data_IF_141726009959
#
_entry.id   IF_141726009959
#
_cell.length_a   1.000
_cell.length_b   1.000
_cell.length_c   1.000
_cell.angle_alpha   90.00
_cell.angle_beta   90.00
_cell.angle_gamma   90.00
#
_symmetry.space_group_name_H-M   'P 1'
#
loop_
_entity.id
_entity.type
_entity.pdbx_description
1 polymer ?
#
# COMPACT_ATOMS: atom_id res chain seq x y z
N UNK A 1 1.49 2.48 -28.46
CA UNK A 1 1.91 2.00 -29.35
C UNK A 1 2.77 0.63 -28.86
N UNK A 2 2.80 -0.66 -29.26
CA UNK A 2 3.92 -1.96 -28.80
C UNK A 2 5.16 -1.63 -29.55
N UNK A 3 6.53 -1.67 -28.81
CA UNK A 3 8.02 -1.21 -29.50
C UNK A 3 8.18 -2.51 -28.35
N UNK A 4 9.05 -3.25 -29.52
CA UNK A 4 10.15 -4.14 -29.23
C UNK A 4 11.17 -3.66 -29.04
N UNK A 5 11.82 -4.28 -28.06
CA UNK A 5 13.13 -3.84 -27.10
C UNK A 5 14.21 -4.71 -27.64
N UNK A 6 15.33 -4.52 -28.52
CA UNK A 6 16.08 -5.69 -28.84
C UNK A 6 17.33 -5.01 -28.32
N UNK A 7 18.81 -6.38 -28.45
CA UNK A 7 19.59 -6.22 -27.99
C UNK A 7 20.21 -5.51 -28.85
N UNK A 8 21.41 -4.07 -28.74
CA UNK A 8 21.84 -3.32 -29.55
C UNK A 8 23.00 -3.54 -30.06
N UNK A 9 23.56 -2.70 -30.72
CA UNK A 9 24.88 -3.50 -31.62
C UNK A 9 26.32 -3.85 -30.62
N UNK A 10 26.73 -4.79 -30.02
CA UNK A 10 27.51 -5.04 -29.16
C UNK A 10 29.23 -4.82 -29.72
N UNK A 11 28.97 -3.68 -30.42
CA UNK A 11 30.85 -3.89 -30.90
C UNK A 11 30.96 -5.02 -32.33
N UNK A 12 31.85 -4.73 -32.50
CA UNK A 12 32.53 -5.47 -34.43
C UNK A 12 32.95 -6.93 -33.38
N UNK A 13 32.75 -7.24 -32.34
CA UNK A 13 33.19 -8.76 -32.14
C UNK A 13 32.86 -9.60 -30.64
N UNK A 14 31.28 -8.87 -30.52
CA UNK A 14 30.27 -9.33 -29.64
C UNK A 14 29.25 -10.32 -30.20
N UNK A 15 28.62 -11.28 -30.10
CA UNK A 15 27.85 -12.18 -31.14
C UNK A 15 26.93 -12.52 -29.84
N UNK A 16 26.75 -12.51 -28.75
CA UNK A 16 25.55 -12.70 -27.51
C UNK A 16 25.92 -12.15 -26.36
N UNK A 17 24.87 -11.62 -25.29
CA UNK A 17 25.29 -11.13 -24.18
C UNK A 17 24.38 -11.72 -23.11
N UNK A 18 24.76 -11.90 -21.74
CA UNK A 18 24.09 -12.59 -20.77
C UNK A 18 23.31 -10.81 -20.61
N UNK A 19 21.75 -11.22 -20.13
CA UNK A 19 20.85 -10.51 -19.37
C UNK A 19 21.83 -10.35 -17.45
N UNK A 20 22.48 -9.33 -17.28
CA UNK A 20 23.31 -9.17 -15.55
C UNK A 20 22.33 -8.84 -14.48
N UNK A 21 21.34 -7.60 -15.10
CA UNK A 21 19.90 -7.27 -14.43
C UNK A 21 19.16 -6.28 -14.54
N UNK A 22 17.75 -5.96 -14.24
CA UNK A 22 16.95 -5.70 -14.86
C UNK A 22 16.42 -4.81 -13.81
N UNK A 23 16.30 -3.10 -14.21
CA UNK A 23 16.31 -2.23 -12.92
C UNK A 23 15.01 -1.22 -13.49
N UNK A 24 14.38 -2.10 -14.23
CA UNK A 24 13.06 -1.94 -14.53
C UNK A 24 12.02 -3.42 -14.90
N UNK A 25 10.98 -3.23 -14.16
CA UNK A 25 10.07 -4.50 -14.07
C UNK A 25 8.69 -4.22 -14.81
N UNK A 26 7.93 -5.49 -15.03
CA UNK A 26 6.84 -5.32 -15.81
C UNK A 26 5.76 -4.70 -14.87
N UNK A 27 5.31 -3.49 -16.02
CA UNK A 27 4.00 -2.53 -15.89
C UNK A 27 4.93 -0.83 -14.94
N UNK A 28 6.90 -1.26 -14.84
CA UNK A 28 7.30 0.38 -14.78
C UNK A 28 7.09 1.14 -15.76
N UNK A 29 7.07 2.40 -15.58
CA UNK A 29 7.35 3.49 -16.70
C UNK A 29 8.72 4.13 -16.58
N UNK A 30 9.35 4.08 -17.92
CA UNK A 30 10.28 4.63 -18.40
C UNK A 30 10.02 5.75 -19.05
N UNK A 31 11.33 6.22 -19.22
CA UNK A 31 11.29 7.53 -20.46
C UNK A 31 12.43 7.11 -21.34
N UNK A 32 12.03 8.09 -22.10
CA UNK A 32 13.17 7.88 -23.51
C UNK A 32 14.76 7.86 -22.90
N UNK A 33 15.46 6.95 -23.79
CA UNK A 33 17.24 7.26 -23.21
C UNK A 33 16.97 6.60 -21.56
N UNK A 34 15.97 5.96 -20.82
CA UNK A 34 16.14 5.69 -19.81
C UNK A 34 17.00 4.15 -19.55
N UNK A 35 17.80 3.46 -18.74
CA UNK A 35 18.40 2.65 -18.44
C UNK A 35 17.48 1.41 -18.06
N UNK A 36 17.44 0.33 -18.88
CA UNK A 36 16.21 -0.74 -18.71
C UNK A 36 16.88 -1.86 -17.74
N UNK A 37 18.02 -2.23 -18.41
CA UNK A 37 18.63 -3.63 -17.86
C UNK A 37 20.30 -3.14 -18.44
N UNK A 38 21.58 -4.11 -17.60
CA UNK A 38 22.72 -3.97 -17.97
C UNK A 38 23.16 -5.75 -18.67
N UNK A 39 23.62 -5.81 -20.03
CA UNK A 39 23.95 -6.91 -20.63
C UNK A 39 25.91 -6.94 -20.37
N UNK A 40 26.11 -8.12 -19.59
CA UNK A 40 27.20 -8.67 -19.42
C UNK A 40 27.82 -9.24 -20.45
N UNK A 41 29.07 -8.71 -20.84
CA UNK A 41 29.67 -9.53 -22.00
C UNK A 41 31.09 -9.89 -21.44
N UNK A 42 31.74 -10.68 -22.12
CA UNK A 42 32.64 -11.11 -21.78
C UNK A 42 34.26 -10.16 -21.40
N UNK A 43 33.89 -9.02 -22.33
CA UNK A 43 35.00 -7.79 -21.82
C UNK A 43 34.55 -6.25 -21.18
N UNK A 44 32.79 -6.71 -21.26
CA UNK A 44 32.11 -4.99 -21.05
C UNK A 44 30.79 -5.28 -20.63
N UNK A 45 30.48 -4.70 -19.94
CA UNK A 45 29.03 -4.49 -19.57
C UNK A 45 28.74 -3.33 -20.57
N UNK A 46 27.56 -3.52 -21.37
CA UNK A 46 26.62 -2.70 -21.76
C UNK A 46 25.04 -2.30 -21.52
N UNK A 47 24.86 -1.24 -21.25
CA UNK A 47 23.25 -0.45 -20.75
C UNK A 47 22.68 -0.36 -21.99
N UNK A 48 21.49 -1.24 -21.92
CA UNK A 48 20.46 -1.36 -22.98
C UNK A 48 19.48 0.55 -22.49
N UNK A 49 19.58 1.32 -22.88
CA UNK A 49 18.19 2.45 -22.69
C UNK A 49 17.35 2.16 -23.77
N UNK A 50 15.92 2.62 -23.09
CA UNK A 50 15.06 2.50 -23.86
C UNK A 50 14.33 3.42 -25.06
N UNK A 51 14.33 3.39 -26.23
CA UNK A 51 14.11 3.48 -27.14
C UNK A 51 13.36 5.05 -27.31
N UNK A 52 12.14 4.50 -26.22
CA UNK A 52 10.79 5.29 -26.25
C UNK A 52 10.41 5.57 -24.96
N UNK A 53 9.53 6.37 -24.39
CA UNK A 53 8.72 6.48 -22.76
C UNK A 53 7.80 5.90 -23.26
N UNK A 54 7.11 5.26 -22.23
CA UNK A 54 6.22 4.07 -22.46
C UNK A 54 6.17 3.76 -21.02
N UNK A 55 5.51 2.05 -20.74
CA UNK A 55 5.16 1.35 -19.33
C UNK A 55 5.76 0.11 -20.48
N UNK A 56 7.05 -0.41 -19.72
CA UNK A 56 7.18 -1.78 -20.35
C UNK A 56 6.04 -3.06 -19.36
N UNK A 57 5.99 -3.48 -21.06
CA UNK A 57 4.98 -4.85 -20.85
C UNK A 57 5.16 -5.85 -20.24
N UNK A 58 6.39 -6.76 -21.02
CA UNK A 58 7.03 -8.08 -21.07
C UNK A 58 8.36 -8.00 -20.74
N UNK A 59 8.49 -8.59 -19.98
CA UNK A 59 10.09 -9.50 -20.34
C UNK A 59 9.96 -10.50 -20.84
N UNK A 60 10.54 -10.45 -21.97
CA UNK A 60 11.42 -12.14 -23.20
C UNK A 60 12.27 -12.65 -22.49
N UNK A 61 13.43 -11.96 -22.25
CA UNK A 61 14.72 -12.26 -21.61
C UNK A 61 15.06 -11.98 -20.07
N UNK A 62 15.10 -13.17 -19.14
CA UNK A 62 14.73 -12.68 -17.97
C UNK A 62 16.54 -12.65 -17.37
N UNK A 63 16.94 -12.26 -16.20
CA UNK A 63 17.89 -12.25 -15.62
C UNK A 63 18.92 -13.42 -16.03
N UNK A 64 20.04 -13.51 -16.16
CA UNK A 64 20.78 -15.00 -16.70
C UNK A 64 20.68 -15.18 -17.75
N UNK A 65 19.40 -14.42 -18.71
CA UNK A 65 19.77 -15.50 -20.07
C UNK A 65 20.17 -14.49 -20.90
N UNK A 66 21.08 -15.55 -21.62
CA UNK A 66 22.11 -15.36 -22.93
C UNK A 66 21.29 -14.87 -24.23
N UNK A 67 21.40 -13.91 -24.73
CA UNK A 67 20.84 -13.26 -25.70
C UNK A 67 21.63 -12.80 -26.76
N UNK A 68 21.19 -13.48 -28.16
CA UNK A 68 21.72 -12.71 -29.53
C UNK A 68 21.83 -11.10 -29.80
N UNK A 69 22.68 -10.74 -30.73
CA UNK A 69 22.44 -9.30 -31.57
C UNK A 69 21.31 -9.34 -32.04
N UNK A 70 20.40 -8.20 -32.09
CA UNK A 70 18.82 -8.52 -32.38
C UNK A 70 17.69 -9.35 -31.45
N UNK A 71 18.14 -9.82 -30.71
CA UNK A 71 17.32 -10.15 -30.21
C UNK A 71 16.17 -9.51 -29.12
N UNK A 72 14.79 -10.25 -28.81
CA UNK A 72 14.13 -9.69 -28.36
C UNK A 72 13.94 -9.88 -26.96
N UNK A 73 14.90 -8.23 -26.32
CA UNK A 73 14.72 -8.61 -24.89
C UNK A 73 13.53 -8.57 -23.91
N UNK A 74 12.49 -7.71 -24.20
CA UNK A 74 11.26 -7.06 -23.90
C UNK A 74 10.51 -6.40 -24.86
N UNK A 75 9.10 -6.20 -24.50
CA UNK A 75 7.76 -5.58 -25.13
C UNK A 75 7.65 -4.15 -24.48
N UNK A 76 7.97 -3.19 -24.73
CA UNK A 76 7.58 -1.75 -24.24
C UNK A 76 6.00 -1.08 -24.63
N UNK A 77 4.78 -0.48 -24.11
CA UNK A 77 3.98 -0.09 -24.63
C UNK A 77 4.81 1.56 -24.50
N UNK A 78 4.29 1.74 -25.77
CA UNK A 78 4.67 3.61 -25.92
C UNK A 78 3.02 3.88 -25.45
N UNK A 79 3.47 5.21 -24.66
CA UNK A 79 2.59 5.79 -24.17
C UNK A 79 2.98 7.12 -23.31
N UNK A 80 2.91 7.76 -22.78
CA UNK A 80 3.30 9.33 -22.32
C UNK A 80 3.86 8.42 -20.60
N UNK A 81 5.10 8.22 -21.05
CA UNK A 81 6.08 7.78 -19.59
C UNK A 81 5.75 8.96 -19.23
N UNK A 82 5.86 8.82 -17.70
CA UNK A 82 4.93 10.08 -17.09
C UNK A 82 6.21 10.53 -17.14
N UNK A 83 5.42 12.15 -17.62
CA UNK A 83 5.89 13.44 -18.09
C UNK A 83 5.68 14.27 -16.32
N UNK A 84 7.26 14.62 -16.02
CA UNK A 84 6.81 15.52 -14.46
C UNK A 84 5.45 16.54 -15.17
N UNK A 85 4.75 16.51 -14.37
CA UNK A 85 3.70 17.55 -14.76
C UNK A 85 3.97 19.05 -13.85
N UNK A 86 3.87 20.17 -14.24
CA UNK A 86 4.26 21.24 -14.04
C UNK A 86 2.99 21.34 -13.02
N UNK A 87 3.60 22.39 -11.95
CA UNK A 87 2.74 22.64 -10.86
C UNK A 87 1.37 24.03 -11.55
N UNK A 88 0.53 24.03 -11.67
CA UNK A 88 -0.44 24.99 -10.91
C UNK A 88 -2.25 24.53 -10.83
N UNK A 89 -2.75 24.96 -9.87
CA UNK A 89 -3.91 25.28 -9.96
C UNK A 89 -5.21 24.02 -10.02
N UNK A 90 -6.02 24.07 -9.27
CA UNK A 90 -7.11 23.12 -9.51
C UNK A 90 -8.81 23.74 -9.92
N UNK A 91 -9.96 23.25 -9.28
CA UNK A 91 -10.62 22.50 -8.09
C UNK A 91 -10.47 20.37 -8.62
N UNK A 92 -11.07 19.96 -7.45
CA UNK A 92 -11.44 18.38 -7.56
C UNK A 92 -13.21 18.28 -7.86
N UNK A 93 -13.62 17.06 -7.47
CA UNK A 93 -12.88 15.68 -7.53
C UNK A 93 -13.36 14.42 -8.36
N UNK A 94 -12.51 13.23 -7.78
CA UNK A 94 -12.90 11.89 -7.35
C UNK A 94 -11.66 10.93 -7.71
N UNK A 95 -11.51 9.76 -7.26
CA UNK A 95 -10.41 9.48 -6.29
C UNK A 95 -9.45 8.53 -6.98
N UNK A 96 -7.97 8.74 -6.78
CA UNK A 96 -6.87 7.61 -7.09
C UNK A 96 -6.32 7.39 -6.06
N UNK A 97 -6.46 5.94 -5.96
CA UNK A 97 -5.77 5.67 -4.39
C UNK A 97 -3.98 6.86 -4.38
N UNK A 98 -3.60 7.04 -3.09
CA UNK A 98 -2.43 8.32 -2.94
C UNK A 98 -1.65 6.43 -2.67
N UNK A 99 -0.67 6.94 -3.09
CA UNK A 99 0.67 5.78 -3.28
C UNK A 99 1.09 5.35 -1.37
N UNK A 100 0.60 4.17 -1.55
CA UNK A 100 0.64 3.37 -0.58
C UNK A 100 2.15 3.05 -0.25
N UNK A 101 2.49 3.75 0.65
CA UNK A 101 3.91 3.22 1.58
C UNK A 101 3.84 2.22 2.22
N UNK A 102 4.71 0.99 1.35
CA UNK A 102 4.17 -0.04 1.76
C UNK A 102 5.47 -0.31 2.73
N UNK A 103 5.67 -0.73 4.36
CA UNK A 103 6.47 -0.87 5.11
C UNK A 103 6.42 -2.30 5.58
N UNK A 104 8.06 -2.98 5.05
CA UNK A 104 8.15 -3.90 5.71
C UNK A 104 8.27 -4.55 6.99
N UNK A 105 7.32 -5.39 7.48
CA UNK A 105 7.72 -6.18 8.83
C UNK A 105 8.39 -6.93 9.26
N UNK A 106 10.00 -6.80 9.88
CA UNK A 106 11.04 -7.19 9.76
C UNK A 106 10.83 -8.10 11.31
N UNK A 107 11.42 -9.56 11.23
CA UNK A 107 11.49 -9.87 12.45
C UNK A 107 12.73 -9.20 13.40
N UNK A 108 12.32 -8.85 14.74
CA UNK A 108 13.30 -8.18 15.26
C UNK A 108 14.34 -9.50 15.67
N UNK A 109 15.68 -8.53 16.16
CA UNK A 109 16.81 -9.29 17.01
C UNK A 109 16.28 -10.23 18.06
N UNK A 110 15.97 -11.58 17.93
CA UNK A 110 15.74 -12.61 18.82
C UNK A 110 16.32 -13.27 19.72
N UNK A 111 17.45 -11.91 20.11
CA UNK A 111 18.31 -12.34 21.23
C UNK A 111 19.90 -13.11 20.76
N UNK A 112 20.56 -12.44 20.99
CA UNK A 112 22.08 -12.55 20.84
C UNK A 112 22.46 -14.26 20.48
N UNK A 113 21.54 -15.30 20.96
CA UNK A 113 21.63 -16.67 20.65
C UNK A 113 20.53 -17.05 19.71
N UNK A 114 19.38 -16.88 18.90
CA UNK A 114 18.30 -16.88 18.17
C UNK A 114 18.32 -16.46 16.91
N UNK A 115 19.00 -17.32 15.75
CA UNK A 115 18.47 -17.21 14.95
C UNK A 115 17.31 -17.28 14.14
N UNK A 116 16.52 -17.99 14.50
CA UNK A 116 15.31 -18.28 13.74
C UNK A 116 14.00 -18.38 14.97
N UNK A 117 12.78 -17.91 14.57
CA UNK A 117 11.71 -18.23 15.49
C UNK A 117 10.12 -18.67 14.79
N UNK A 118 9.69 -19.41 14.99
CA UNK A 118 8.54 -19.74 14.40
C UNK A 118 7.23 -18.77 14.92
N UNK A 119 6.08 -18.26 13.89
CA UNK A 119 4.67 -17.76 14.10
C UNK A 119 4.22 -18.59 14.62
N UNK A 120 3.80 -18.28 16.02
CA UNK A 120 2.87 -19.12 17.02
C UNK A 120 1.42 -18.41 16.90
N UNK A 121 0.96 -17.11 16.74
CA UNK A 121 -0.27 -16.84 16.46
C UNK A 121 -0.15 -15.49 16.40
N UNK A 122 -1.32 -15.20 14.93
CA UNK A 122 -1.27 -13.82 14.80
C UNK A 122 -2.21 -13.13 15.30
N UNK A 123 -2.07 -11.57 15.75
CA UNK A 123 -3.42 -11.36 16.68
C UNK A 123 -3.99 -10.27 15.37
N UNK A 124 -3.49 -10.58 14.25
CA UNK A 124 -4.03 -9.26 13.06
C UNK A 124 -3.84 -9.74 12.12
N UNK A 125 -4.69 -9.84 11.28
CA UNK A 125 -5.10 -10.09 9.64
C UNK A 125 -4.80 -9.53 8.27
N UNK A 126 -4.45 -10.12 7.33
CA UNK A 126 -4.66 -9.12 6.38
C UNK A 126 -5.87 -7.91 5.70
N UNK A 127 -5.44 -6.88 6.23
CA UNK A 127 -6.67 -6.07 5.70
C UNK A 127 -6.91 -5.29 7.23
N UNK A 128 -6.86 -5.73 8.03
CA UNK A 128 -6.67 -4.74 9.80
C UNK A 128 -5.96 -4.09 9.51
N UNK A 129 -6.26 -3.13 10.16
CA UNK A 129 -5.45 -1.67 10.63
C UNK A 129 -4.67 -1.67 11.82
N UNK A 130 -3.46 -1.67 11.78
CA UNK A 130 -2.78 -1.33 12.94
C UNK A 130 -1.86 -0.32 13.14
N UNK A 131 -1.85 0.62 15.08
CA UNK A 131 -0.70 1.74 14.90
C UNK A 131 0.30 0.84 15.12
N UNK A 132 1.06 1.89 15.19
CA UNK A 132 2.78 1.85 15.30
C UNK A 132 2.69 1.36 16.73
N UNK A 133 3.96 0.57 16.97
CA UNK A 133 4.18 0.11 18.36
C UNK A 133 2.90 -0.87 18.42
N UNK A 134 2.28 -1.50 17.67
CA UNK A 134 0.99 -1.98 18.03
C UNK A 134 1.18 -3.63 17.56
N UNK A 135 0.62 -5.04 18.56
CA UNK A 135 1.43 -6.71 18.48
C UNK A 135 0.45 -6.62 17.40
N UNK A 136 1.29 -6.98 16.31
CA UNK A 136 0.85 -7.91 15.25
C UNK A 136 0.69 -9.27 15.16
N UNK A 137 1.87 -10.05 16.17
CA UNK A 137 1.99 -11.38 16.27
C UNK A 137 3.00 -11.73 17.42
N UNK A 138 2.44 -12.99 17.77
CA UNK A 138 3.85 -13.81 18.90
C UNK A 138 4.82 -14.75 18.01
N UNK A 139 5.63 -14.47 18.22
CA UNK A 139 7.25 -15.94 17.73
C UNK A 139 7.24 -16.79 18.77
N UNK A 140 7.09 -17.82 18.72
CA UNK A 140 7.55 -18.83 19.92
C UNK A 140 9.20 -19.19 19.31
N UNK A 141 9.94 -19.39 20.19
CA UNK A 141 11.40 -20.15 19.83
C UNK A 141 11.37 -20.89 21.38
N UNK A 142 12.39 -21.67 20.96
CA UNK A 142 12.85 -22.77 22.36
C UNK A 142 12.77 -22.58 23.53
N UNK A 143 12.82 -21.60 23.97
CA UNK A 143 13.20 -20.76 25.33
C UNK A 143 12.28 -19.46 25.47
N UNK A 144 12.03 -19.08 24.61
CA UNK A 144 10.81 -17.36 24.98
C UNK A 144 9.75 -17.34 23.78
N UNK A 145 8.66 -17.02 24.14
CA UNK A 145 7.64 -15.91 23.45
C UNK A 145 8.40 -14.67 22.65
N UNK A 146 8.56 -14.33 21.74
CA UNK A 146 8.47 -12.76 21.61
C UNK A 146 7.61 -12.55 20.50
N UNK A 147 7.15 -11.32 21.03
CA UNK A 147 6.06 -10.43 20.48
C UNK A 147 7.02 -9.25 19.36
N UNK A 148 5.96 -9.05 18.08
CA UNK A 148 6.40 -8.24 16.82
C UNK A 148 5.43 -7.05 17.28
N UNK A 149 6.11 -5.92 17.67
CA UNK A 149 5.47 -4.70 17.28
C UNK A 149 5.45 -3.81 15.94
N UNK A 150 4.24 -3.90 15.31
CA UNK A 150 4.11 -3.15 14.20
C UNK A 150 5.45 -1.54 14.29
N UNK A 151 6.34 -1.40 12.59
CA UNK A 151 6.82 -0.31 12.62
C UNK A 151 6.78 0.88 12.29
N UNK A 152 5.53 0.68 11.50
CA UNK A 152 4.84 1.59 11.46
C UNK A 152 3.03 1.40 11.46
N UNK A 153 2.58 2.33 11.86
CA UNK A 153 0.74 2.81 11.87
C UNK A 153 0.20 2.59 10.10
N UNK A 154 -0.57 1.76 10.03
CA UNK A 154 -1.26 1.70 8.41
C UNK A 154 -2.52 -0.12 8.55
N UNK A 155 -2.34 -0.10 7.73
CA UNK A 155 -3.15 -1.48 6.99
C UNK A 155 -1.93 -3.03 6.77
N UNK A 156 -2.67 -3.83 7.09
CA UNK A 156 -1.55 -5.17 6.68
C UNK A 156 -2.05 -5.80 5.88
N UNK A 157 -1.41 -5.35 4.53
CA UNK A 157 -1.39 -5.83 3.16
C UNK A 157 -0.96 -6.99 2.76
N UNK A 158 -0.39 -7.82 3.37
CA UNK A 158 0.19 -9.02 2.67
C UNK A 158 1.09 -9.80 4.04
N UNK A 159 0.72 -11.26 4.55
CA UNK A 159 1.55 -11.69 5.50
C UNK A 159 2.54 -12.79 4.68
N UNK A 160 3.76 -12.48 4.71
CA UNK A 160 4.80 -13.67 3.64
C UNK A 160 5.02 -15.02 4.70
N UNK A 161 4.75 -14.68 6.67
CA UNK A 161 5.00 -15.65 7.38
C UNK A 161 3.54 -16.15 8.13
N UNK A 162 2.67 -16.81 7.40
CA UNK A 162 1.39 -17.35 8.15
C UNK A 162 1.78 -18.16 9.81
N UNK A 163 0.84 -18.60 10.07
CA UNK A 163 1.07 -19.07 11.38
C UNK A 163 1.72 -20.51 11.25
N UNK A 164 2.15 -21.07 12.27
CA UNK A 164 3.65 -21.93 12.20
C UNK A 164 4.65 -21.68 11.15
N UNK A 165 4.57 -20.76 10.46
CA UNK A 165 5.96 -20.65 9.32
C UNK A 165 7.13 -20.07 10.60
N UNK A 166 8.33 -20.47 9.96
CA UNK A 166 9.45 -20.64 10.52
C UNK A 166 10.11 -19.06 9.51
N UNK A 167 11.01 -18.21 10.84
CA UNK A 167 11.63 -16.85 9.58
C UNK A 167 12.53 -16.69 10.44
N UNK A 168 13.68 -16.31 10.03
CA UNK A 168 15.03 -15.80 10.62
C UNK A 168 15.24 -14.41 10.64
N UNK A 169 15.70 -13.90 11.86
CA UNK A 169 15.96 -12.88 12.46
C UNK A 169 16.21 -11.73 11.24
N UNK A 170 15.47 -10.60 11.51
CA UNK A 170 15.55 -9.70 10.28
C UNK A 170 15.01 -10.27 9.07
N UNK A 171 14.34 -11.46 9.09
CA UNK A 171 13.03 -11.64 7.57
C UNK A 171 12.23 -11.13 7.72
N UNK A 172 11.82 -10.51 6.25
CA UNK A 172 10.51 -10.16 6.39
C UNK A 172 9.13 -11.55 6.18
N UNK A 173 8.31 -10.59 7.68
CA UNK A 173 6.94 -11.23 8.18
C UNK A 173 5.82 -10.91 7.69
N UNK A 174 5.73 -9.55 7.13
CA UNK A 174 4.54 -9.37 6.43
C UNK A 174 4.76 -7.82 5.61
N UNK A 175 3.84 -6.93 4.89
CA UNK A 175 4.14 -5.61 4.74
C UNK A 175 2.92 -5.37 5.00
N UNK A 176 3.35 -4.13 5.54
CA UNK A 176 1.94 -2.84 5.99
C UNK A 176 1.86 -1.83 5.19
N UNK A 177 0.85 -1.58 4.43
CA UNK A 177 0.67 -0.22 3.96
C UNK A 177 0.36 0.97 4.80
N UNK A 178 1.48 1.80 5.23
CA UNK A 178 1.43 3.14 5.88
C UNK A 178 0.46 4.14 5.06
N UNK A 179 -0.88 3.30 5.35
CA UNK A 179 -2.07 4.96 4.70
C UNK A 179 -1.39 5.91 5.03
N UNK A 180 -2.22 6.74 4.66
CA UNK A 180 -2.36 8.51 5.15
C UNK A 180 -3.24 8.13 6.34
N UNK A 181 -3.18 7.60 7.27
CA UNK A 181 -4.37 6.86 8.10
C UNK A 181 -4.00 7.59 9.31
N UNK A 182 -2.90 8.35 9.95
CA UNK A 182 -3.32 9.63 11.39
C UNK A 182 -3.76 10.50 10.55
N UNK A 183 -5.57 10.14 10.86
CA UNK A 183 -6.37 11.31 10.35
C UNK A 183 -6.10 12.49 11.52
N UNK A 184 -5.89 13.26 10.80
CA UNK A 184 -5.59 14.81 11.77
C UNK A 184 -5.99 14.96 13.32
N UNK A 185 -5.09 15.42 14.13
CA UNK A 185 -5.63 15.81 15.49
C UNK A 185 -6.77 16.60 15.28
N UNK A 186 -7.92 16.63 14.97
CA UNK A 186 -8.77 18.07 14.53
C UNK A 186 -8.47 19.48 15.65
N UNK A 187 -8.23 20.93 14.25
CA UNK A 187 -7.53 21.35 14.90
C UNK A 187 -8.27 21.98 16.05
N UNK A 188 -7.72 22.27 16.97
CA UNK A 188 -8.79 23.68 18.52
C UNK A 188 -8.73 24.49 17.94
N UNK A 189 -10.05 25.25 17.73
CA UNK A 189 -10.13 26.91 17.49
C UNK A 189 -10.74 27.07 18.68
N UNK A 190 -9.93 27.93 19.69
CA UNK A 190 -10.43 28.68 20.88
C UNK A 190 -10.49 29.86 20.50
N UNK A 191 -11.67 30.98 19.83
CA UNK A 191 -12.18 31.57 19.80
C UNK A 191 -13.72 32.23 18.78
N UNK A 192 -14.79 32.28 19.41
CA UNK A 192 -15.63 33.31 18.72
C UNK A 192 -15.35 34.50 18.31
N UNK A 193 -16.65 35.39 17.36
CA UNK A 193 -17.78 34.57 17.33
C UNK A 193 -17.95 35.15 16.03
N UNK A 194 -18.99 35.09 14.64
CA UNK A 194 -20.68 34.93 15.33
C UNK A 194 -21.05 34.08 13.99
N UNK A 195 -22.68 33.83 14.18
CA UNK A 195 -24.21 33.45 13.98
C UNK A 195 -24.13 33.54 12.20
N UNK A 196 -24.54 32.19 11.63
CA UNK A 196 -25.69 31.87 12.25
C UNK A 196 -25.80 30.53 11.37
N UNK A 197 -26.45 29.94 12.47
CA UNK A 197 -27.23 28.33 12.51
C UNK A 197 -28.48 28.24 11.78
N UNK A 198 -28.74 27.00 10.82
CA UNK A 198 -29.64 25.81 10.99
C UNK A 198 -29.58 24.55 11.55
N UNK A 199 -29.52 24.55 12.66
CA UNK A 199 -29.71 22.90 13.34
C UNK A 199 -30.35 22.33 13.20
N UNK A 200 -31.14 20.97 13.24
CA UNK A 200 -31.89 20.10 13.52
C UNK A 200 -31.10 19.74 14.91
N UNK A 201 -31.58 20.08 16.09
CA UNK A 201 -31.16 20.27 17.45
C UNK A 201 -31.93 18.26 17.56
N UNK A 202 -30.74 17.24 18.40
CA UNK A 202 -31.13 16.30 19.01
C UNK A 202 -31.44 17.09 20.29
N UNK A 203 -33.19 16.48 19.98
CA UNK A 203 -34.20 16.84 21.75
C UNK A 203 -34.31 15.59 21.99
N UNK A 204 -33.39 15.01 23.20
CA UNK A 204 -33.62 13.92 23.74
C UNK A 204 -35.29 13.62 24.25
N UNK A 205 -35.54 12.30 23.63
CA UNK A 205 -37.15 12.24 23.87
C UNK A 205 -37.96 12.14 25.17
N UNK A 206 -38.97 11.42 25.09
CA UNK A 206 -39.54 11.41 26.66
C UNK A 206 -39.17 9.87 26.89
N UNK A 207 -38.99 9.76 28.30
CA UNK A 207 -38.35 8.20 28.77
C UNK A 207 -39.40 7.58 28.53
N UNK A 208 -40.59 7.77 28.77
CA UNK A 208 -42.07 6.79 28.75
C UNK A 208 -41.97 6.42 26.78
N UNK A 209 -41.51 7.66 26.05
CA UNK A 209 -41.86 7.43 24.79
C UNK A 209 -40.71 6.38 23.93
N UNK A 210 -39.44 6.35 24.53
CA UNK A 210 -38.11 5.52 24.30
C UNK A 210 -38.67 4.50 25.12
N UNK A 211 -39.13 4.07 26.03
CA UNK A 211 -39.29 2.85 26.53
C UNK A 211 -40.40 2.04 25.45
N UNK A 212 -41.24 3.14 25.04
CA UNK A 212 -42.39 1.79 24.11
C UNK A 212 -42.25 1.63 22.73
N UNK A 213 -41.23 2.55 22.11
CA UNK A 213 -40.36 2.47 21.03
C UNK A 213 -39.43 1.31 20.83
N UNK A 214 -38.70 1.21 21.91
CA UNK A 214 -38.08 -0.16 22.29
C UNK A 214 -39.04 -1.45 22.20
N UNK A 215 -40.17 -1.00 22.97
CA UNK A 215 -40.95 -2.67 23.26
C UNK A 215 -41.94 -2.76 21.30
N UNK A 216 -41.66 -1.47 20.59
CA UNK A 216 -42.23 -1.66 19.40
C UNK A 216 -41.47 -2.24 18.33
N UNK A 217 -39.88 -1.89 18.39
CA UNK A 217 -38.96 -1.68 17.40
C UNK A 217 -38.71 -0.73 16.71
N UNK A 218 -39.18 0.54 17.05
CA UNK A 218 -39.73 1.99 15.98
C UNK A 218 -38.12 2.79 16.63
N UNK A 219 -38.13 3.22 15.65
CA UNK A 219 -36.66 4.49 15.86
C UNK A 219 -37.34 5.70 15.98
N UNK A 220 -36.42 6.87 16.21
CA UNK A 220 -36.98 8.12 16.61
C UNK A 220 -37.21 8.80 15.05
N UNK A 221 -36.36 8.42 13.97
CA UNK A 221 -36.31 9.13 13.04
C UNK A 221 -37.86 8.31 11.85
N UNK A 222 -38.99 7.66 13.03
CA UNK A 222 -39.82 6.89 11.93
C UNK A 222 -41.10 7.39 13.04
N UNK A 223 -40.82 7.85 13.84
CA UNK A 223 -41.93 8.76 15.25
C UNK A 223 -41.48 10.31 14.65
N UNK A 224 -43.29 11.12 14.60
CA UNK A 224 -42.95 11.96 14.30
C UNK A 224 -43.73 13.21 16.04
N UNK A 225 -42.77 13.36 16.49
CA UNK A 225 -42.89 14.19 18.02
C UNK A 225 -43.66 15.49 17.67
N UNK A 226 -44.91 15.09 18.26
CA UNK A 226 -45.73 16.38 18.54
C UNK A 226 -45.28 17.12 20.08
N UNK A 227 -44.38 16.90 20.64
CA UNK A 227 -43.91 17.63 21.52
C UNK A 227 -43.48 18.98 21.19
N UNK A 228 -43.18 19.54 22.63
CA UNK A 228 -42.32 20.67 22.41
C UNK A 228 -40.83 20.70 22.17
N UNK A 229 -40.61 21.14 20.93
CA UNK A 229 -39.71 21.45 20.47
C UNK A 229 -39.13 19.99 19.23
N UNK A 230 -40.28 19.24 18.91
CA UNK A 230 -40.08 18.03 18.14
C UNK A 230 -39.95 16.80 18.72
N UNK A 231 -40.11 16.61 20.08
CA UNK A 231 -39.59 15.57 21.43
C UNK A 231 -40.91 14.62 21.29
N UNK A 232 -40.33 13.66 20.84
CA UNK A 232 -41.51 12.48 20.52
C UNK A 232 -42.07 12.10 22.40
N UNK A 233 -43.33 12.02 22.26
CA UNK A 233 -44.46 11.98 23.44
C UNK A 233 -44.67 9.93 22.98
N UNK A 234 -45.24 10.02 24.45
CA UNK A 234 -45.87 8.70 24.97
C UNK A 234 -47.64 8.42 24.18
N UNK A 235 -47.77 9.37 23.59
CA UNK A 235 -48.89 9.11 22.21
C UNK A 235 -48.68 9.49 21.04
N UNK A 236 -47.23 9.70 20.63
CA UNK A 236 -46.75 9.63 19.64
C UNK A 236 -46.74 7.98 18.86
#
# INVERSE_FOLDING_TARGET
MTIEIRVPTLGESVTEATVATWFKKPGDAVAVDEMLCELETDKVTVEVPSPAAGVMAEIVAPEGTTVGVDALLATLTEGEGAKPAPAAAAPAPAAAPETASSVDVMVPTLGESVTEATVATWFKQVGDTVAQDEMLCELETDKVSVEVPAPAAGTLTEILAPDGATVQAGGKLAVIAAGAGASAPASAPAAAPVAAATTGKDVENAPSANKLMAEKGLSADQVTGTGKDGRIMKED
#
